data_IF_785998930634
#
_entry.id   IF_785998930634
#
_cell.length_a   1.000
_cell.length_b   1.000
_cell.length_c   1.000
_cell.angle_alpha   90.00
_cell.angle_beta   90.00
_cell.angle_gamma   90.00
#
_symmetry.space_group_name_H-M   'P 1'
#
loop_
_entity.id
_entity.type
_entity.pdbx_description
1 polymer ?
#
# COMPACT_ATOMS: atom_id res chain seq x y z
N UNK A 1 4.03 41.52 59.77
CA UNK A 1 4.21 41.72 58.18
C UNK A 1 4.36 39.94 57.90
N UNK A 2 3.79 39.46 57.11
CA UNK A 2 3.60 37.82 57.03
C UNK A 2 4.52 37.64 55.51
N UNK A 3 5.80 37.05 55.94
CA UNK A 3 6.37 37.09 54.70
C UNK A 3 6.00 35.30 54.41
N UNK A 4 5.03 36.06 53.18
CA UNK A 4 4.68 34.92 51.89
C UNK A 4 6.05 33.88 51.44
N UNK A 5 5.94 32.68 51.87
CA UNK A 5 6.65 31.62 50.61
C UNK A 5 6.68 31.73 49.39
N UNK A 6 7.54 32.29 49.04
CA UNK A 6 7.37 33.20 47.55
C UNK A 6 8.33 31.80 46.80
N UNK A 7 8.37 31.00 47.47
CA UNK A 7 9.10 29.27 46.79
C UNK A 7 8.08 28.87 46.94
N UNK A 8 7.21 28.51 47.91
CA UNK A 8 6.33 27.41 47.14
C UNK A 8 5.35 27.93 46.75
N UNK A 9 4.69 29.02 46.39
CA UNK A 9 4.09 29.54 45.46
C UNK A 9 4.77 28.91 43.64
N UNK A 10 6.14 29.66 43.66
CA UNK A 10 6.79 29.61 42.47
C UNK A 10 6.65 27.97 41.88
N UNK A 11 7.00 27.07 42.59
CA UNK A 11 7.04 25.13 42.41
C UNK A 11 5.36 24.76 42.08
N UNK A 12 4.52 25.31 43.12
CA UNK A 12 2.94 25.15 42.71
C UNK A 12 2.76 25.81 41.44
N UNK A 13 2.94 26.75 40.76
CA UNK A 13 2.51 27.76 39.67
C UNK A 13 3.14 26.23 38.32
N UNK A 14 4.31 26.30 38.68
CA UNK A 14 5.10 25.41 37.91
C UNK A 14 4.51 24.51 37.42
N UNK A 15 4.34 23.64 38.42
CA UNK A 15 3.42 22.28 38.20
C UNK A 15 2.59 21.87 37.87
N UNK A 16 1.67 23.37 38.05
CA UNK A 16 0.09 23.46 37.47
C UNK A 16 0.20 24.11 36.04
N UNK A 17 1.33 24.42 35.43
CA UNK A 17 1.87 24.95 34.09
C UNK A 17 1.80 23.32 33.46
N UNK A 18 2.58 22.51 33.74
CA UNK A 18 3.02 21.16 33.63
C UNK A 18 1.84 20.10 32.65
N UNK A 19 1.19 20.32 34.38
CA UNK A 19 0.06 19.07 34.00
C UNK A 19 -0.98 20.09 32.93
N UNK A 20 -1.17 21.22 32.75
CA UNK A 20 -2.10 22.00 31.57
C UNK A 20 -1.40 21.67 30.44
N UNK A 21 0.04 21.87 30.48
CA UNK A 21 0.67 21.14 29.52
C UNK A 21 0.70 20.09 28.65
N UNK A 22 0.48 19.18 29.78
CA UNK A 22 0.39 18.02 29.56
C UNK A 22 -1.05 17.16 29.11
N UNK A 23 -2.16 17.67 29.84
CA UNK A 23 -3.05 17.87 29.43
C UNK A 23 -3.78 18.19 28.34
N UNK A 24 -3.31 19.33 28.13
CA UNK A 24 -3.79 20.07 26.12
C UNK A 24 -3.32 18.92 25.07
N UNK A 25 -2.02 18.48 25.64
CA UNK A 25 -1.07 17.65 24.54
C UNK A 25 -1.90 16.14 24.23
N UNK A 26 -2.62 16.05 25.52
CA UNK A 26 -3.02 14.31 25.54
C UNK A 26 -4.44 14.99 24.37
N UNK A 27 -5.56 16.03 24.96
CA UNK A 27 -6.50 15.64 24.60
C UNK A 27 -6.38 16.20 22.97
N UNK A 28 -5.30 17.08 22.11
CA UNK A 28 -4.58 17.58 21.21
C UNK A 28 -4.82 16.42 20.65
N UNK A 29 -3.52 15.30 20.43
CA UNK A 29 -3.46 14.29 20.30
C UNK A 29 -4.89 13.06 19.79
N UNK A 30 -5.51 12.99 20.51
CA UNK A 30 -7.13 12.38 20.55
C UNK A 30 -7.64 12.36 18.98
N UNK A 31 -7.66 14.17 18.72
CA UNK A 31 -8.25 14.48 17.79
C UNK A 31 -7.77 14.07 16.38
N UNK A 32 -6.76 13.28 16.24
CA UNK A 32 -6.74 13.08 14.59
C UNK A 32 -7.22 11.65 13.76
N UNK A 33 -7.60 11.36 14.77
CA UNK A 33 -8.45 9.84 14.64
C UNK A 33 -9.99 10.10 14.42
N UNK A 34 -10.45 10.71 13.33
CA UNK A 34 -11.75 10.70 13.20
C UNK A 34 -12.28 11.47 11.52
N UNK A 35 -11.82 10.80 10.62
CA UNK A 35 -12.86 11.26 9.07
C UNK A 35 -12.45 10.28 8.28
N UNK A 36 -12.73 8.82 8.70
CA UNK A 36 -13.53 7.68 7.68
C UNK A 36 -14.90 8.51 7.02
N UNK A 37 -14.90 8.08 6.07
CA UNK A 37 -16.22 7.94 5.00
C UNK A 37 -17.91 8.09 5.38
N UNK A 38 -17.92 9.43 4.11
CA UNK A 38 -19.43 9.02 4.29
C UNK A 38 -20.00 9.37 2.62
N UNK A 39 -20.02 8.32 2.12
CA UNK A 39 -20.59 8.03 0.95
C UNK A 39 -22.43 8.26 0.92
N UNK A 40 -22.48 9.42 0.25
CA UNK A 40 -23.79 10.03 0.36
C UNK A 40 -23.98 9.31 -1.21
N UNK A 41 -25.47 8.01 -1.77
CA UNK A 41 -26.11 7.50 -2.33
C UNK A 41 -27.22 8.20 -3.18
N UNK A 42 -27.36 8.92 -3.58
CA UNK A 42 -28.56 9.05 -4.83
C UNK A 42 -28.21 10.51 -5.77
N UNK A 43 -29.10 10.42 -7.39
CA UNK A 43 -29.82 9.32 -7.66
C UNK A 43 -30.25 10.08 -8.92
N UNK A 44 -30.32 9.90 -10.42
CA UNK A 44 -30.47 10.27 -11.32
C UNK A 44 -30.09 9.35 -12.82
N UNK A 45 -31.17 8.15 -13.08
CA UNK A 45 -32.49 8.39 -13.66
C UNK A 45 -32.23 8.88 -14.41
N UNK A 46 -31.34 8.45 -15.96
CA UNK A 46 -32.45 9.23 -17.25
C UNK A 46 -32.54 8.09 -18.22
N UNK A 47 -33.52 7.53 -18.50
CA UNK A 47 -34.36 6.28 -19.33
C UNK A 47 -34.30 7.03 -20.77
N UNK A 48 -33.63 6.66 -21.74
CA UNK A 48 -34.21 7.31 -23.05
C UNK A 48 -33.57 6.11 -23.97
N UNK A 49 -34.65 5.12 -24.32
CA UNK A 49 -35.00 4.28 -25.46
C UNK A 49 -35.64 4.88 -26.46
N UNK A 50 -35.16 4.91 -27.93
CA UNK A 50 -35.07 3.42 -28.77
C UNK A 50 -34.61 4.26 -30.23
N UNK A 51 -34.36 3.56 -31.30
CA UNK A 51 -34.73 2.41 -32.10
C UNK A 51 -33.62 0.58 -32.30
N UNK A 52 -34.05 -0.17 -32.26
CA UNK A 52 -33.78 -1.49 -32.30
C UNK A 52 -33.23 -1.36 -34.19
N UNK A 53 -32.04 -2.71 -33.96
CA UNK A 53 -31.28 -3.25 -35.09
C UNK A 53 -31.50 -4.56 -34.54
N UNK A 54 -32.50 -5.22 -34.73
CA UNK A 54 -32.35 -6.61 -35.02
C UNK A 54 -31.95 -7.26 -36.49
N UNK A 55 -30.17 -7.76 -35.75
CA UNK A 55 -29.51 -8.30 -36.94
C UNK A 55 -29.21 -9.85 -36.54
N UNK A 56 -30.18 -11.05 -36.58
CA UNK A 56 -29.35 -11.81 -35.96
C UNK A 56 -28.86 -12.43 -37.66
N UNK A 57 -27.32 -12.58 -37.44
CA UNK A 57 -26.32 -13.16 -38.72
C UNK A 57 -25.69 -13.91 -37.65
N UNK A 58 -25.89 -15.67 -38.08
CA UNK A 58 -25.27 -16.68 -38.09
C UNK A 58 -23.93 -16.12 -38.32
N UNK A 59 -22.65 -16.34 -38.18
CA UNK A 59 -21.64 -16.35 -38.37
C UNK A 59 -20.12 -15.86 -37.91
N UNK A 60 -19.47 -16.86 -37.20
CA UNK A 60 -17.96 -16.94 -37.19
C UNK A 60 -17.41 -16.66 -35.50
N UNK A 61 -17.30 -17.51 -34.70
CA UNK A 61 -16.27 -17.40 -34.24
C UNK A 61 -15.21 -16.51 -34.24
N UNK A 62 -15.70 -15.65 -32.86
CA UNK A 62 -14.09 -14.90 -31.94
C UNK A 62 -14.40 -15.89 -30.38
N UNK A 63 -13.91 -16.87 -30.16
CA UNK A 63 -13.05 -17.66 -29.32
C UNK A 63 -12.79 -16.45 -28.57
N UNK A 64 -13.44 -15.59 -27.21
CA UNK A 64 -12.87 -15.35 -26.58
C UNK A 64 -12.76 -15.65 -25.35
N UNK A 65 -11.87 -16.55 -25.51
CA UNK A 65 -11.31 -17.58 -24.20
C UNK A 65 -11.66 -16.93 -23.14
N UNK A 66 -12.59 -17.44 -22.50
CA UNK A 66 -12.60 -16.99 -20.57
C UNK A 66 -11.68 -17.53 -19.76
N UNK A 67 -10.62 -16.43 -19.50
CA UNK A 67 -9.79 -16.69 -18.51
C UNK A 67 -10.00 -15.22 -18.29
N UNK A 68 -11.83 -15.17 -17.34
CA UNK A 68 -11.75 -15.10 -15.37
C UNK A 68 -10.40 -15.70 -14.84
N UNK A 69 -9.37 -15.16 -15.20
CA UNK A 69 -8.08 -15.89 -15.08
C UNK A 69 -7.80 -15.28 -13.52
N UNK A 70 -7.83 -16.01 -12.07
CA UNK A 70 -7.64 -15.90 -10.74
C UNK A 70 -6.30 -15.04 -10.56
N UNK A 71 -6.45 -14.19 -9.95
CA UNK A 71 -5.24 -13.52 -9.73
C UNK A 71 -4.30 -13.59 -8.82
N UNK A 72 -3.58 -14.43 -8.45
CA UNK A 72 -2.71 -15.12 -7.26
C UNK A 72 -1.97 -13.36 -6.70
N UNK A 73 -2.26 -12.81 -5.63
CA UNK A 73 -2.44 -11.68 -4.78
C UNK A 73 -1.13 -12.56 -3.68
N UNK A 74 -0.20 -11.39 -3.99
CA UNK A 74 0.99 -12.08 -2.81
C UNK A 74 0.98 -10.31 -1.70
N UNK A 75 0.95 -10.45 -0.84
CA UNK A 75 1.48 -9.58 -0.09
C UNK A 75 3.01 -9.54 0.29
N UNK A 76 4.18 -8.39 -0.29
CA UNK A 76 5.08 -7.72 0.49
C UNK A 76 5.04 -6.79 1.28
N UNK A 77 5.38 -7.19 2.52
CA UNK A 77 6.14 -5.80 3.19
C UNK A 77 7.56 -5.74 3.00
N UNK A 78 7.92 -4.76 3.05
CA UNK A 78 9.03 -3.84 3.31
C UNK A 78 9.33 -3.05 4.44
N UNK A 79 10.77 -3.48 4.83
CA UNK A 79 10.98 -2.63 5.96
C UNK A 79 12.65 -2.55 6.11
N UNK A 80 13.32 -2.02 7.12
CA UNK A 80 14.76 -1.71 6.95
C UNK A 80 15.78 -3.02 6.07
N UNK A 81 15.97 -2.53 5.02
CA UNK A 81 17.07 -3.04 4.37
C UNK A 81 16.33 -4.71 4.05
N UNK A 82 15.04 -4.94 3.38
CA UNK A 82 14.24 -6.36 3.68
C UNK A 82 12.87 -5.98 3.62
N UNK A 83 12.86 -7.47 2.58
CA UNK A 83 11.41 -7.89 2.22
C UNK A 83 11.18 -9.06 3.08
N UNK A 84 9.73 -9.14 3.21
CA UNK A 84 8.94 -10.35 4.11
C UNK A 84 7.71 -10.59 2.64
N UNK A 85 7.21 -11.61 2.43
CA UNK A 85 8.19 -12.74 1.94
C UNK A 85 9.04 -12.42 1.64
N UNK A 86 11.21 -13.07 1.66
CA UNK A 86 11.99 -12.65 0.97
C UNK A 86 11.81 -13.43 -0.21
N UNK A 87 10.93 -14.44 -0.52
CA UNK A 87 11.00 -15.35 -1.50
C UNK A 87 9.19 -15.20 -2.00
N UNK A 88 9.00 -15.88 -3.17
CA UNK A 88 7.68 -16.39 -3.00
C UNK A 88 7.61 -17.16 -4.31
N UNK A 89 6.71 -18.10 -4.68
CA UNK A 89 6.56 -18.71 -6.19
C UNK A 89 5.15 -18.77 -6.84
N UNK A 90 5.18 -18.59 -7.85
CA UNK A 90 4.03 -18.23 -9.18
C UNK A 90 4.23 -19.50 -10.30
N UNK A 91 2.76 -19.96 -11.13
CA UNK A 91 3.47 -20.56 -11.79
C UNK A 91 3.53 -19.40 -13.50
N UNK A 92 4.33 -20.60 -14.41
CA UNK A 92 4.48 -19.44 -15.67
C UNK A 92 3.03 -19.21 -16.44
N UNK A 93 2.98 -17.93 -16.81
CA UNK A 93 1.41 -17.28 -17.28
C UNK A 93 0.90 -16.81 -16.33
N UNK A 94 0.98 -17.24 -15.01
CA UNK A 94 -0.03 -16.84 -13.63
C UNK A 94 -0.01 -15.05 -14.04
N UNK A 95 -1.74 -14.56 -13.73
CA UNK A 95 -1.58 -13.53 -13.09
C UNK A 95 -1.52 -13.26 -11.66
N UNK A 96 -0.70 -11.88 -11.76
CA UNK A 96 0.19 -11.80 -10.44
C UNK A 96 -0.24 -10.88 -9.98
N UNK A 97 -0.66 -10.34 -8.80
CA UNK A 97 -0.80 -9.10 -8.41
C UNK A 97 0.43 -8.70 -6.75
N UNK A 98 1.12 -8.07 -6.88
CA UNK A 98 2.05 -7.53 -5.53
C UNK A 98 1.24 -6.33 -4.65
N UNK A 99 1.05 -6.66 -3.23
CA UNK A 99 0.67 -5.62 -2.28
C UNK A 99 1.98 -5.41 -1.85
N UNK A 100 3.14 -3.96 -2.49
CA UNK A 100 4.01 -3.78 -0.85
C UNK A 100 3.22 -2.67 -0.06
N UNK A 101 3.52 -3.52 1.08
CA UNK A 101 3.47 -2.47 1.84
C UNK A 101 5.12 -1.89 2.47
N UNK A 102 4.55 -0.90 2.96
CA UNK A 102 6.15 -0.23 3.37
C UNK A 102 5.76 -0.17 4.92
N UNK A 103 6.61 -0.46 6.33
CA UNK A 103 6.90 -0.39 6.88
C UNK A 103 7.57 0.61 8.30
N UNK A 104 8.92 0.93 7.66
CA UNK A 104 9.95 1.47 7.80
C UNK A 104 10.67 2.04 6.48
N UNK A 105 11.20 3.37 6.39
CA UNK A 105 11.81 3.90 5.43
C UNK A 105 11.63 4.16 4.36
N UNK A 106 11.83 4.57 3.10
CA UNK A 106 11.47 4.86 1.47
C UNK A 106 12.23 4.02 0.85
N UNK A 107 11.10 2.72 0.31
CA UNK A 107 11.52 1.58 -0.48
C UNK A 107 10.52 1.71 -1.66
N UNK A 108 11.08 0.68 -2.82
CA UNK A 108 10.49 0.53 -4.13
C UNK A 108 10.90 -0.81 -4.41
N UNK A 109 10.10 -1.52 -5.37
CA UNK A 109 10.09 -3.13 -5.26
C UNK A 109 10.50 -2.96 -7.20
N UNK A 110 11.66 -3.31 -7.67
CA UNK A 110 12.34 -3.57 -9.01
C UNK A 110 12.49 -4.90 -9.45
N UNK A 111 12.03 -5.55 -10.52
CA UNK A 111 12.64 -6.94 -11.19
C UNK A 111 13.32 -5.93 -12.83
N UNK A 112 14.71 -5.82 -12.66
CA UNK A 112 14.99 -5.66 -14.41
C UNK A 112 14.12 -6.33 -15.23
N UNK A 113 14.97 -7.21 -14.60
CA UNK A 113 14.55 -8.98 -15.61
C UNK A 113 13.32 -8.87 -16.63
N UNK A 114 12.65 -8.07 -16.17
CA UNK A 114 11.12 -8.33 -16.56
C UNK A 114 10.29 -6.85 -16.49
N UNK A 115 11.25 -5.70 -16.56
CA UNK A 115 10.81 -3.98 -16.62
C UNK A 115 9.22 -4.00 -15.57
N UNK A 116 10.01 -4.85 -14.29
CA UNK A 116 8.22 -4.09 -13.52
C UNK A 116 8.97 -3.28 -12.53
N UNK A 117 8.24 -2.82 -11.87
CA UNK A 117 8.67 -1.55 -10.76
C UNK A 117 7.61 -1.07 -10.25
N UNK A 118 7.59 -0.80 -9.32
CA UNK A 118 6.47 -0.02 -7.80
C UNK A 118 7.20 1.34 -8.38
N UNK A 119 6.30 2.39 -7.37
CA UNK A 119 6.57 3.74 -7.72
C UNK A 119 7.70 3.56 -6.32
N UNK A 120 8.42 4.88 -5.75
CA UNK A 120 8.93 4.77 -4.38
C UNK A 120 7.87 5.24 -3.31
N UNK A 121 7.54 4.31 -2.45
CA UNK A 121 6.85 4.64 -1.71
C UNK A 121 7.26 4.73 0.50
N UNK A 122 6.76 5.96 0.84
CA UNK A 122 7.31 5.60 1.77
C UNK A 122 6.55 5.13 3.67
N UNK A 123 7.23 4.88 4.92
CA UNK A 123 6.54 4.06 5.70
C UNK A 123 5.08 4.82 6.24
N UNK A 124 4.27 3.56 6.22
CA UNK A 124 2.74 3.64 5.97
C UNK A 124 1.83 3.56 4.51
N UNK A 125 2.63 3.36 3.87
CA UNK A 125 2.17 3.89 2.16
C UNK A 125 2.63 2.34 1.56
N UNK A 126 1.55 1.93 0.80
CA UNK A 126 1.33 0.62 -0.35
C UNK A 126 1.68 1.08 -1.46
N UNK A 127 1.42 0.07 -2.35
CA UNK A 127 1.82 0.26 -3.84
C UNK A 127 1.28 -1.00 -4.19
N UNK A 128 0.48 -0.93 -5.66
CA UNK A 128 0.10 -2.25 -6.31
C UNK A 128 0.55 -2.62 -7.30
N UNK A 129 1.32 -3.61 -7.74
CA UNK A 129 2.12 -3.98 -9.04
C UNK A 129 0.98 -5.20 -9.26
N UNK A 130 0.71 -5.27 -10.89
CA UNK A 130 -0.05 -6.30 -11.43
C UNK A 130 1.18 -6.76 -12.54
N UNK A 131 0.96 -8.06 -12.87
CA UNK A 131 2.45 -8.28 -13.76
C UNK A 131 1.33 -9.40 -14.17
N UNK A 132 1.71 -10.34 -15.24
CA UNK A 132 1.89 -11.99 -16.02
C UNK A 132 3.40 -12.12 -15.68
N UNK A 133 3.36 -13.16 -14.81
CA UNK A 133 4.33 -14.09 -14.91
C UNK A 133 5.26 -14.73 -15.97
N UNK A 134 6.43 -14.74 -16.32
CA UNK A 134 6.91 -14.97 -17.71
C UNK A 134 6.90 -16.65 -17.56
N UNK A 135 6.80 -17.12 -19.12
CA UNK A 135 6.50 -18.36 -19.86
C UNK A 135 7.71 -19.38 -19.01
N UNK A 136 8.61 -18.69 -19.02
CA UNK A 136 10.20 -19.17 -18.84
C UNK A 136 10.08 -19.72 -17.10
N UNK A 137 10.32 -21.14 -16.69
CA UNK A 137 10.33 -21.37 -15.45
C UNK A 137 12.01 -20.60 -15.02
N UNK A 138 11.83 -20.36 -13.82
CA UNK A 138 13.49 -19.75 -13.13
C UNK A 138 13.07 -18.98 -12.11
N UNK A 139 14.66 -18.15 -12.00
CA UNK A 139 14.48 -17.34 -10.34
C UNK A 139 14.91 -16.13 -11.04
N UNK A 140 13.98 -15.10 -10.66
CA UNK A 140 13.49 -13.19 -10.96
C UNK A 140 14.30 -12.98 -9.67
N UNK A 141 15.30 -12.00 -9.56
CA UNK A 141 15.99 -11.01 -8.44
C UNK A 141 14.55 -9.71 -8.21
N UNK A 142 14.30 -9.57 -7.30
CA UNK A 142 13.41 -8.30 -6.90
C UNK A 142 13.97 -7.34 -5.70
N UNK A 143 14.51 -5.97 -6.13
CA UNK A 143 15.40 -5.76 -5.35
C UNK A 143 14.60 -4.06 -4.61
N UNK A 144 15.27 -3.39 -3.61
CA UNK A 144 14.78 -1.92 -3.53
C UNK A 144 15.76 -0.90 -4.63
N UNK A 145 15.85 -0.36 -5.23
CA UNK A 145 16.35 0.47 -5.94
C UNK A 145 16.95 1.79 -5.45
N UNK A 146 16.76 2.07 -4.21
CA UNK A 146 16.96 3.22 -3.45
C UNK A 146 18.51 2.88 -3.24
N UNK A 147 19.67 4.08 -3.54
CA UNK A 147 20.63 4.21 -3.39
C UNK A 147 21.91 2.95 -3.12
N UNK A 148 22.10 2.26 -1.72
CA UNK A 148 22.88 1.30 -1.89
C UNK A 148 21.84 -0.04 -1.36
N UNK A 149 20.60 -0.13 -0.96
CA UNK A 149 19.43 -0.60 -0.49
C UNK A 149 19.54 -2.64 -0.88
N UNK A 150 19.90 -2.35 -1.79
CA UNK A 150 20.01 -3.48 -2.16
C UNK A 150 21.30 -4.75 -1.79
N UNK A 151 22.37 -3.38 -2.27
CA UNK A 151 23.85 -3.64 -1.53
C UNK A 151 24.02 -3.93 0.14
N UNK A 152 23.22 -3.91 0.73
CA UNK A 152 22.41 -3.72 2.13
C UNK A 152 21.76 -4.97 2.92
N UNK A 153 21.50 -5.99 1.01
CA UNK A 153 20.62 -7.07 1.19
C UNK A 153 19.46 -6.87 1.19
N UNK A 154 18.68 -5.98 0.79
CA UNK A 154 17.28 -5.39 0.22
C UNK A 154 17.19 -5.59 -1.20
N UNK A 155 16.99 -7.53 -1.03
CA UNK A 155 17.00 -8.32 -2.10
C UNK A 155 16.19 -9.59 -2.08
N UNK A 156 14.95 -10.06 -2.97
CA UNK A 156 14.66 -11.27 -2.74
C UNK A 156 13.87 -11.95 -3.81
N UNK A 157 13.47 -13.00 -4.56
CA UNK A 157 13.90 -14.13 -4.53
C UNK A 157 11.81 -14.54 -5.44
N UNK A 158 11.96 -13.94 -6.96
CA UNK A 158 10.29 -15.06 -7.44
C UNK A 158 10.68 -16.05 -8.00
N UNK A 159 9.88 -16.67 -7.66
CA UNK A 159 10.35 -18.51 -8.64
C UNK A 159 9.17 -18.87 -9.22
N UNK A 160 9.55 -18.44 -10.60
CA UNK A 160 8.44 -18.84 -11.54
C UNK A 160 8.54 -20.69 -11.78
N UNK A 161 7.56 -21.52 -11.80
CA UNK A 161 7.66 -22.95 -11.89
C UNK A 161 6.63 -23.46 -12.84
#
# INVERSE_FOLDING_TARGET
>A
MNKTNKTGLLTMVVILLLIIVGVGFFIFNQTKQSKATSFSGSALNEISQKPAINTNLQGNQVVVGKESGQVKEITIEASMYKYLPSSFSVKAGERVRIILKNTEGMHDFVIDELNIASRKINAGEEDVIEFTAPESPGSYAYYCSISNHRALGMEGKLVVE
#
